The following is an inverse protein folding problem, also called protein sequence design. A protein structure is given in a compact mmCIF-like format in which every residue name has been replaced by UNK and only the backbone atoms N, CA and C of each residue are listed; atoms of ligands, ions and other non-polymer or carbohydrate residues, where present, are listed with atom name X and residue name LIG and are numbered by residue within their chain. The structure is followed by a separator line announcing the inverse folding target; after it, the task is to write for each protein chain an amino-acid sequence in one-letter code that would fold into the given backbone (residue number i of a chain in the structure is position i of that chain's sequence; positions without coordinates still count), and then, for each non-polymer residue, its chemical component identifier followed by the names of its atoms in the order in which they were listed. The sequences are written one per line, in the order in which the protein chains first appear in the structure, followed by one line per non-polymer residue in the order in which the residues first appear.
data_IF_347075820817
#
_entry.id   IF_347075820817
#
_cell.length_a   1.000
_cell.length_b   1.000
_cell.length_c   1.000
_cell.angle_alpha   90.00
_cell.angle_beta   90.00
_cell.angle_gamma   90.00
#
_symmetry.space_group_name_H-M   'P 1'
#
loop_
_entity.id
_entity.type
_entity.pdbx_description
1 polymer ?
#
# COMPACT_ATOMS: atom_id res chain seq x y z
N UNK A 1 -33.21 6.16 -10.98
CA UNK A 1 -33.87 6.89 -9.86
C UNK A 1 -33.21 6.12 -8.30
N UNK A 2 -31.95 5.97 -8.30
CA UNK A 2 -31.70 5.88 -6.80
C UNK A 2 -32.33 6.58 -5.60
N UNK A 3 -32.79 5.40 -4.86
CA UNK A 3 -33.38 5.94 -3.53
C UNK A 3 -32.40 6.43 -2.52
N UNK A 4 -32.19 7.51 -2.57
CA UNK A 4 -31.13 8.33 -1.25
C UNK A 4 -31.98 7.65 0.11
N UNK A 5 -31.69 6.96 0.93
CA UNK A 5 -32.02 6.53 2.12
C UNK A 5 -31.63 7.84 2.58
N UNK A 6 -32.18 8.63 3.34
CA UNK A 6 -31.80 9.89 4.19
C UNK A 6 -31.16 9.38 5.58
N UNK A 7 -30.02 9.43 5.63
CA UNK A 7 -28.91 9.11 6.56
C UNK A 7 -29.44 10.14 7.92
N UNK A 8 -29.80 9.20 9.00
CA UNK A 8 -30.33 9.47 10.25
C UNK A 8 -29.25 10.83 10.75
N UNK A 9 -30.44 11.18 11.76
CA UNK A 9 -29.47 12.53 12.54
C UNK A 9 -27.77 11.94 13.06
N UNK A 10 -28.29 10.64 13.78
CA UNK A 10 -26.96 10.02 14.48
C UNK A 10 -26.23 9.72 13.07
N UNK A 11 -25.94 9.19 12.16
CA UNK A 11 -25.12 8.75 11.20
C UNK A 11 -24.91 9.99 10.58
N UNK A 12 -25.47 11.56 10.81
CA UNK A 12 -24.72 12.66 10.38
C UNK A 12 -23.72 13.21 11.47
N UNK A 13 -24.37 12.91 12.48
CA UNK A 13 -22.79 13.18 13.68
C UNK A 13 -21.90 12.78 13.65
N UNK A 14 -22.45 11.21 13.48
CA UNK A 14 -21.29 10.08 13.43
C UNK A 14 -20.36 10.32 12.67
N UNK A 15 -20.47 11.15 11.45
CA UNK A 15 -19.84 10.95 10.55
C UNK A 15 -18.80 12.50 10.66
N UNK A 16 -19.36 13.20 10.96
CA UNK A 16 -18.87 14.90 11.55
C UNK A 16 -17.63 14.69 12.60
N UNK A 17 -17.93 13.08 13.39
CA UNK A 17 -17.16 13.31 15.11
C UNK A 17 -16.00 12.43 14.41
N UNK A 18 -16.34 11.61 13.27
CA UNK A 18 -15.22 10.68 12.54
C UNK A 18 -14.55 12.02 11.85
N UNK A 19 -14.73 13.22 11.30
CA UNK A 19 -14.15 14.00 10.23
C UNK A 19 -13.01 14.61 11.32
N UNK A 20 -13.93 15.07 12.09
CA UNK A 20 -13.09 15.62 13.53
C UNK A 20 -11.51 14.67 14.08
N UNK A 21 -11.92 13.33 14.32
CA UNK A 21 -11.09 12.58 14.49
C UNK A 21 -10.25 12.91 13.55
N UNK A 22 -10.51 12.13 12.46
CA UNK A 22 -9.57 11.93 11.02
C UNK A 22 -8.52 13.74 11.41
N UNK A 23 -8.98 14.41 11.18
CA UNK A 23 -8.43 15.64 10.72
C UNK A 23 -7.63 15.39 12.38
N UNK A 24 -7.75 15.53 13.39
CA UNK A 24 -7.08 15.66 14.95
C UNK A 24 -5.60 14.26 14.66
N UNK A 25 -6.13 13.57 14.23
CA UNK A 25 -5.15 12.19 13.18
C UNK A 25 -3.88 12.99 12.47
N UNK A 26 -4.53 13.84 11.34
CA UNK A 26 -3.32 14.51 10.53
C UNK A 26 -2.55 15.69 11.37
N UNK A 27 -3.11 16.68 12.48
CA UNK A 27 -2.51 17.13 13.12
C UNK A 27 -1.33 16.45 14.01
N UNK A 28 -1.91 15.47 14.73
CA UNK A 28 -0.94 14.60 15.62
C UNK A 28 0.50 14.29 14.70
N UNK A 29 0.16 13.38 13.57
CA UNK A 29 1.21 13.60 12.85
C UNK A 29 2.31 14.44 12.76
N UNK A 30 1.87 16.00 12.34
CA UNK A 30 2.67 16.89 12.27
C UNK A 30 3.77 16.75 12.65
N UNK A 31 4.30 17.12 13.96
CA UNK A 31 5.53 17.21 14.41
C UNK A 31 6.70 15.51 14.33
N UNK A 32 5.51 15.00 14.08
CA UNK A 32 6.18 13.11 13.23
C UNK A 32 7.09 13.82 12.26
N UNK A 33 6.59 13.96 11.33
CA UNK A 33 6.85 14.32 10.10
C UNK A 33 8.12 15.11 9.73
N UNK A 34 7.57 16.64 10.73
CA UNK A 34 8.85 17.93 11.17
C UNK A 34 10.21 16.66 11.46
N UNK A 35 10.07 15.53 12.67
CA UNK A 35 11.02 15.08 12.88
C UNK A 35 11.79 14.26 11.79
N UNK A 36 11.08 13.74 11.09
CA UNK A 36 11.31 12.68 9.77
C UNK A 36 12.10 13.69 8.94
N UNK A 37 11.61 14.62 8.69
CA UNK A 37 12.49 15.80 8.10
C UNK A 37 13.42 16.16 8.17
N UNK A 38 13.50 16.64 9.33
CA UNK A 38 14.65 16.95 10.24
C UNK A 38 15.85 15.38 10.40
N UNK A 39 15.73 14.17 10.36
CA UNK A 39 16.63 13.41 10.97
C UNK A 39 17.39 12.85 9.94
N UNK A 40 18.25 12.68 9.62
CA UNK A 40 19.47 11.98 9.32
C UNK A 40 19.20 10.58 8.85
N UNK A 41 19.02 9.62 7.65
CA UNK A 41 18.89 8.49 7.16
C UNK A 41 19.05 7.37 8.51
N UNK A 42 17.47 7.09 9.07
CA UNK A 42 17.96 5.60 9.95
C UNK A 42 18.26 4.77 9.90
N UNK A 43 19.05 4.05 10.77
CA UNK A 43 20.04 2.60 10.55
C UNK A 43 19.10 1.96 10.16
N UNK A 44 17.83 2.19 9.99
CA UNK A 44 16.57 1.07 9.99
C UNK A 44 15.22 1.74 9.62
N UNK A 45 14.73 1.70 8.53
CA UNK A 45 13.24 2.44 8.17
C UNK A 45 12.25 1.95 8.90
N UNK A 46 12.16 0.88 9.75
CA UNK A 46 11.12 0.79 10.96
C UNK A 46 11.07 2.23 12.27
N UNK A 47 12.32 2.97 12.10
CA UNK A 47 12.55 3.50 12.85
C UNK A 47 11.91 5.56 12.70
N UNK A 48 10.98 5.09 11.94
CA UNK A 48 10.15 6.10 10.98
C UNK A 48 8.73 5.50 11.30
N UNK A 49 8.61 4.60 11.81
CA UNK A 49 7.29 4.42 11.98
C UNK A 49 6.23 5.51 12.76
N UNK A 50 5.12 5.42 12.34
CA UNK A 50 3.38 5.79 13.01
C UNK A 50 2.27 5.28 12.32
N UNK A 51 1.32 5.67 13.17
CA UNK A 51 0.21 5.22 12.41
C UNK A 51 -0.93 6.47 12.30
N UNK A 52 -1.49 6.71 11.02
CA UNK A 52 -2.65 7.39 11.16
C UNK A 52 -3.62 6.60 10.56
N UNK A 53 -3.72 6.47 9.67
CA UNK A 53 -4.82 5.44 8.57
C UNK A 53 -4.24 4.03 8.14
N UNK A 54 -3.02 3.76 8.43
CA UNK A 54 -2.60 2.42 7.55
C UNK A 54 -2.65 1.71 8.77
N UNK A 55 -2.34 -0.03 8.39
CA UNK A 55 -2.98 -0.76 9.68
C UNK A 55 -2.11 -1.15 11.10
N UNK A 56 -0.53 -0.78 10.53
CA UNK A 56 0.77 -0.68 11.52
C UNK A 56 1.28 0.79 10.83
N UNK A 57 2.51 0.66 11.41
CA UNK A 57 3.56 2.08 11.53
C UNK A 57 3.26 2.32 9.99
N UNK A 58 3.33 1.93 8.74
CA UNK A 58 3.05 1.91 7.51
C UNK A 58 3.25 3.67 6.73
N UNK A 59 2.40 4.84 7.67
CA UNK A 59 2.19 5.74 7.14
C UNK A 59 3.32 6.57 7.26
N UNK A 60 4.28 6.52 8.53
CA UNK A 60 5.42 7.18 8.85
C UNK A 60 6.78 6.48 8.30
N UNK A 61 6.54 5.48 7.88
CA UNK A 61 7.68 4.24 6.51
C UNK A 61 7.53 5.50 4.94
N UNK A 62 6.41 5.80 4.78
CA UNK A 62 6.18 6.19 3.34
C UNK A 62 6.58 7.59 3.68
N UNK A 63 6.21 8.60 4.38
CA UNK A 63 6.62 9.55 4.57
C UNK A 63 7.51 9.70 5.03
N UNK A 64 8.61 9.15 5.31
CA UNK A 64 10.14 9.03 5.26
C UNK A 64 10.72 8.40 4.27
N UNK A 65 9.74 7.73 3.27
CA UNK A 65 10.87 7.51 1.79
C UNK A 65 10.39 8.56 0.99
N UNK A 66 9.24 9.21 0.65
CA UNK A 66 8.78 10.25 -0.53
C UNK A 66 9.63 11.75 0.40
N UNK A 67 10.00 11.88 1.54
CA UNK A 67 10.80 12.80 1.95
C UNK A 67 11.98 12.65 1.46
N UNK A 68 12.77 11.79 1.75
CA UNK A 68 14.21 11.34 1.49
C UNK A 68 14.44 11.04 -0.04
N UNK A 69 13.85 10.61 -0.89
CA UNK A 69 13.40 10.20 -2.44
C UNK A 69 12.91 11.35 -3.49
N UNK A 70 12.20 12.12 -3.00
CA UNK A 70 11.85 13.39 -3.14
C UNK A 70 12.79 13.82 -4.15
N UNK A 71 12.47 14.50 -5.98
CA UNK A 71 11.15 14.61 -6.08
C UNK A 71 10.52 13.49 -6.54
N UNK A 72 9.60 13.28 -6.25
CA UNK A 72 8.97 11.97 -6.74
C UNK A 72 7.55 12.74 -7.92
N UNK A 73 6.81 11.80 -8.47
CA UNK A 73 5.17 12.28 -8.79
C UNK A 73 4.12 11.58 -7.71
N UNK A 74 3.47 13.03 -7.49
CA UNK A 74 2.59 13.30 -6.18
C UNK A 74 0.98 11.96 -6.81
N UNK A 75 1.42 11.18 -7.00
CA UNK A 75 0.29 9.83 -7.69
C UNK A 75 0.69 8.67 -7.15
N UNK A 76 -0.21 7.81 -6.44
CA UNK A 76 -0.11 6.48 -6.04
C UNK A 76 -0.75 5.45 -6.86
N UNK A 77 -0.96 4.04 -6.80
CA UNK A 77 -1.91 2.86 -7.01
C UNK A 77 -1.92 2.35 -5.47
N UNK A 78 -3.16 1.75 -5.05
CA UNK A 78 -3.56 0.75 -4.22
C UNK A 78 -4.55 -0.41 -4.53
N UNK A 79 -3.83 -1.73 -4.31
CA UNK A 79 -4.95 -2.77 -4.90
C UNK A 79 -5.11 -2.99 -2.97
N UNK A 80 -6.77 -3.57 -2.93
CA UNK A 80 -7.05 -4.74 -2.04
C UNK A 80 -7.18 -3.26 -0.70
N UNK A 81 -7.77 -2.42 -1.31
CA UNK A 81 -8.16 -1.12 -0.11
C UNK A 81 -9.40 -1.11 0.55
N UNK A 82 -10.63 -2.68 0.12
CA UNK A 82 -11.51 -2.60 1.23
C UNK A 82 -12.48 -1.19 0.66
N UNK A 83 -13.32 -0.91 2.07
CA UNK A 83 -13.09 0.66 2.22
C UNK A 83 -12.50 1.86 2.10
N UNK A 84 -11.65 1.41 2.23
CA UNK A 84 -10.32 2.69 2.19
C UNK A 84 -10.26 3.61 3.58
N UNK A 85 -10.68 3.29 4.64
CA UNK A 85 -10.39 3.40 5.52
C UNK A 85 -8.92 3.44 6.77
N UNK A 86 -8.73 2.14 6.69
CA UNK A 86 -7.40 1.88 6.80
C UNK A 86 -6.72 1.13 5.60
N UNK A 87 -5.24 1.99 5.41
CA UNK A 87 -5.06 1.80 4.14
C UNK A 87 -3.60 2.60 4.21
N UNK A 88 -2.43 2.41 3.43
CA UNK A 88 -1.21 2.80 3.46
C UNK A 88 -1.37 4.11 2.44
N UNK A 89 -2.24 4.18 1.36
CA UNK A 89 -1.98 5.64 0.94
C UNK A 89 -3.20 6.48 1.41
N UNK A 90 -4.35 6.35 2.28
CA UNK A 90 -4.71 7.28 2.88
C UNK A 90 -4.43 8.68 3.00
N UNK A 91 -3.12 8.47 3.80
CA UNK A 91 -3.30 9.54 4.54
C UNK A 91 -1.75 10.20 3.56
N UNK A 92 -1.44 9.82 2.83
CA UNK A 92 -0.82 10.47 1.55
C UNK A 92 -1.80 11.06 0.74
N UNK A 93 -3.15 10.95 0.49
CA UNK A 93 -4.01 11.50 -0.11
C UNK A 93 -4.90 13.03 1.05
N UNK A 94 -4.08 12.84 1.64
CA UNK A 94 -5.38 13.32 2.93
C UNK A 94 -4.43 14.74 3.39
N UNK A 95 -3.05 14.27 3.50
CA UNK A 95 -2.14 15.20 4.16
C UNK A 95 -0.82 15.76 2.62
N UNK A 96 -0.46 14.69 1.79
CA UNK A 96 0.37 15.49 0.78
C UNK A 96 -0.48 15.89 -0.53
N UNK A 97 -1.73 15.30 -0.56
CA UNK A 97 -2.40 15.82 -1.62
C UNK A 97 -2.18 15.04 -2.99
N UNK A 98 -1.50 13.97 -2.91
CA UNK A 98 -1.51 13.14 -3.98
C UNK A 98 -2.84 12.39 -4.63
N UNK A 99 -2.29 12.46 -5.88
CA UNK A 99 -3.66 11.92 -7.21
C UNK A 99 -3.84 10.78 -6.52
N UNK A 100 -4.66 9.84 -6.47
CA UNK A 100 -4.81 8.07 -6.32
C UNK A 100 -5.63 7.74 -7.22
N UNK A 101 -5.39 6.23 -7.40
CA UNK A 101 -5.70 4.84 -7.87
C UNK A 101 -5.83 4.26 -6.62
N UNK A 102 -7.65 3.51 -6.44
CA UNK A 102 -7.74 2.44 -5.32
C UNK A 102 -8.27 1.47 -6.06
N UNK A 103 -8.20 0.27 -5.81
CA UNK A 103 -8.89 -0.90 -6.47
C UNK A 103 -9.41 -2.04 -5.40
N UNK A 104 -10.40 -2.20 -5.41
CA UNK A 104 -10.81 -3.46 -5.14
C UNK A 104 -11.61 -4.23 -4.99
N UNK A 105 -11.63 -5.90 -4.94
CA UNK A 105 -13.20 -6.43 -5.84
C UNK A 105 -14.43 -6.78 -4.99
N UNK A 106 -14.77 -6.10 -4.06
CA UNK A 106 -15.76 -6.15 -3.29
C UNK A 106 -16.38 -4.67 -3.74
N UNK A 107 -17.34 -4.86 -5.09
CA UNK A 107 -18.35 -3.18 -4.86
C UNK A 107 -19.08 -2.91 -4.16
N UNK A 108 -19.04 -3.37 -3.01
CA UNK A 108 -19.76 -2.65 -1.47
C UNK A 108 -18.62 -1.85 -1.26
N UNK A 109 -17.54 -2.44 -1.13
CA UNK A 109 -16.30 -1.48 -0.86
C UNK A 109 -16.40 -0.12 -1.16
N UNK A 110 -16.17 -0.49 -2.53
CA UNK A 110 -16.07 0.98 -3.81
C UNK A 110 -16.96 1.96 -3.68
N UNK A 111 -18.31 1.31 -3.31
CA UNK A 111 -19.70 2.07 -3.47
C UNK A 111 -19.54 2.72 -1.98
N UNK A 112 -18.82 2.24 -1.13
CA UNK A 112 -18.30 3.33 0.53
C UNK A 112 -17.99 4.44 -0.19
N UNK A 113 -16.20 3.86 -0.87
CA UNK A 113 -15.30 5.07 -1.32
C UNK A 113 -16.14 6.46 -1.71
N UNK A 114 -16.48 5.73 -3.34
CA UNK A 114 -17.57 7.06 -3.83
C UNK A 114 -18.58 7.69 -3.14
N UNK A 115 -19.03 7.29 -2.14
CA UNK A 115 -20.05 7.96 -1.78
C UNK A 115 -19.53 8.56 -0.49
N UNK A 116 -18.33 8.58 0.05
CA UNK A 116 -17.83 9.06 1.07
C UNK A 116 -17.16 10.59 0.48
N UNK A 117 -16.84 11.78 1.46
CA UNK A 117 -16.89 12.87 1.19
C UNK A 117 -14.98 13.50 0.51
N UNK A 118 -13.99 11.96 1.24
CA UNK A 118 -13.05 12.12 0.56
C UNK A 118 -13.01 11.93 -1.16
N UNK A 119 -13.54 11.05 -1.59
CA UNK A 119 -13.64 10.90 -3.04
C UNK A 119 -14.26 12.16 -4.04
N UNK A 120 -14.83 12.92 -3.44
CA UNK A 120 -15.04 14.73 -4.10
C UNK A 120 -13.84 15.29 -3.87
N UNK A 121 -13.76 15.82 -2.36
CA UNK A 121 -12.61 16.39 -2.20
C UNK A 121 -11.01 16.41 -2.18
N UNK A 122 -10.67 15.17 -3.32
CA UNK A 122 -9.66 14.74 -3.60
C UNK A 122 -9.68 14.19 -4.86
N UNK A 123 -8.30 14.33 -5.28
CA UNK A 123 -8.24 13.12 -6.89
C UNK A 123 -8.07 11.78 -7.00
N UNK A 124 -8.64 11.14 -6.02
CA UNK A 124 -8.91 10.03 -5.86
C UNK A 124 -10.44 9.42 -7.56
N UNK A 125 -9.12 8.47 -7.93
CA UNK A 125 -10.58 7.09 -8.83
C UNK A 125 -10.34 5.51 -7.98
N UNK A 126 -11.81 5.51 -7.82
CA UNK A 126 -12.03 3.68 -7.23
C UNK A 126 -12.70 2.89 -7.78
N UNK A 127 -11.95 2.15 -8.53
CA UNK A 127 -12.66 1.62 -9.19
C UNK A 127 -12.55 -0.03 -8.71
N UNK A 128 -14.29 -0.87 -8.94
CA UNK A 128 -14.23 -2.12 -8.41
C UNK A 128 -13.93 -3.06 -9.25
N UNK A 129 -12.83 -4.49 -9.14
CA UNK A 129 -11.55 -5.27 -10.37
C UNK A 129 -11.53 -5.88 -9.46
N UNK A 130 -11.77 -7.51 -9.58
CA UNK A 130 -10.73 -8.75 -9.83
C UNK A 130 -9.36 -8.42 -10.53
N UNK A 131 -8.08 -8.04 -9.79
CA UNK A 131 -7.19 -7.84 -10.16
C UNK A 131 -6.30 -9.33 -10.18
N UNK A 132 -6.03 -9.55 -11.85
CA UNK A 132 -5.33 -10.68 -12.46
C UNK A 132 -4.24 -10.14 -13.17
N UNK A 133 -3.26 -11.01 -13.81
CA UNK A 133 -1.77 -10.68 -13.79
C UNK A 133 -2.66 -10.85 -15.68
N UNK A 134 -3.61 -11.00 -16.30
CA UNK A 134 -3.92 -11.01 -17.70
C UNK A 134 -4.27 -9.44 -17.72
N UNK A 135 -5.13 -8.65 -16.94
CA UNK A 135 -6.27 -7.57 -16.72
C UNK A 135 -4.87 -6.11 -15.91
N UNK A 136 -4.12 -6.63 -15.11
CA UNK A 136 -3.93 -5.41 -14.56
C UNK A 136 -2.99 -4.13 -15.37
N UNK A 137 -2.56 -4.67 -16.30
CA UNK A 137 -2.08 -3.43 -17.15
C UNK A 137 -3.08 -2.39 -17.72
N UNK A 138 -4.25 -3.12 -18.35
CA UNK A 138 -5.43 -2.75 -19.00
C UNK A 138 -5.91 -1.75 -17.75
N UNK A 139 -6.29 -2.10 -16.83
CA UNK A 139 -7.07 -1.57 -15.24
C UNK A 139 -6.22 -0.44 -15.58
N UNK A 140 -5.06 -0.43 -15.33
CA UNK A 140 -4.36 0.93 -15.17
C UNK A 140 -4.17 1.61 -16.17
N UNK A 141 -4.21 1.66 -17.42
CA UNK A 141 -3.67 2.60 -18.38
C UNK A 141 -5.42 3.64 -18.83
N UNK A 142 -6.36 2.22 -18.03
CA UNK A 142 -8.29 3.08 -18.46
C UNK A 142 -8.50 4.48 -17.20
N UNK A 143 -7.37 3.79 -16.25
CA UNK A 143 -7.56 4.79 -15.15
C UNK A 143 -6.58 6.07 -15.13
N UNK A 144 -5.68 6.36 -16.54
CA UNK A 144 -4.77 6.74 -16.41
C UNK A 144 -3.59 6.96 -16.10
N UNK A 145 -2.97 5.73 -15.84
CA UNK A 145 -1.67 5.52 -14.95
C UNK A 145 -1.30 4.93 -16.29
N UNK A 146 -0.27 5.50 -16.39
CA UNK A 146 1.42 5.08 -17.32
C UNK A 146 2.20 5.44 -17.24
N UNK A 147 3.32 5.22 -17.06
CA UNK A 147 4.87 5.84 -17.07
C UNK A 147 5.03 6.06 -15.32
N UNK A 148 5.93 7.40 -14.79
CA UNK A 148 6.45 7.35 -13.75
C UNK A 148 5.26 7.84 -12.67
N UNK A 149 5.49 6.60 -11.43
CA UNK A 149 4.07 7.20 -10.83
C UNK A 149 5.19 7.23 -9.08
N UNK A 150 4.60 8.12 -8.14
CA UNK A 150 4.76 7.82 -6.49
C UNK A 150 5.29 6.44 -5.64
N UNK A 151 4.23 5.72 -5.92
CA UNK A 151 3.98 4.82 -5.35
C UNK A 151 2.70 3.56 -5.81
N UNK A 152 3.40 2.43 -5.58
CA UNK A 152 2.57 1.76 -6.05
C UNK A 152 2.72 0.18 -4.58
N UNK A 153 1.31 0.37 -3.92
CA UNK A 153 1.31 -0.74 -3.08
C UNK A 153 0.28 -1.80 -3.51
N UNK A 154 1.08 -3.31 -2.96
CA UNK A 154 0.06 -4.24 -3.85
C UNK A 154 -0.22 -5.16 -2.30
N UNK A 155 -1.09 -4.99 -2.15
CA UNK A 155 -1.61 -6.11 -1.10
C UNK A 155 -3.09 -6.52 -1.65
N UNK A 156 -2.98 -8.01 -1.96
CA UNK A 156 -4.42 -8.65 -3.17
C UNK A 156 -4.57 -10.04 -2.08
N UNK A 157 -3.87 -10.47 -0.95
CA UNK A 157 -3.91 -11.34 0.17
C UNK A 157 -3.50 -13.03 -1.09
N UNK A 158 -2.67 -12.75 -1.93
CA UNK A 158 -2.55 -13.83 -2.58
C UNK A 158 -1.58 -13.89 -3.63
N UNK A 159 -2.13 -13.28 -4.97
CA UNK A 159 -1.35 -13.19 -6.31
C UNK A 159 -0.46 -12.31 -6.33
N UNK A 160 0.17 -11.22 -5.29
CA UNK A 160 0.95 -9.99 -5.09
C UNK A 160 2.20 -10.20 -6.22
N UNK A 161 3.06 -11.20 -5.75
CA UNK A 161 4.15 -11.61 -6.62
C UNK A 161 3.63 -11.78 -8.12
N UNK A 162 3.06 -12.00 -8.58
CA UNK A 162 2.27 -12.44 -9.63
C UNK A 162 2.06 -11.13 -10.35
N UNK A 163 0.77 -10.16 -9.80
CA UNK A 163 0.71 -9.14 -10.44
C UNK A 163 1.89 -7.90 -10.55
N UNK A 164 2.76 -8.13 -9.53
CA UNK A 164 4.05 -7.51 -9.57
C UNK A 164 4.93 -8.06 -10.96
N UNK A 165 4.81 -8.94 -11.06
CA UNK A 165 5.94 -9.68 -11.98
C UNK A 165 5.34 -9.50 -13.63
N UNK A 166 4.13 -9.35 -13.80
CA UNK A 166 3.03 -8.78 -14.91
C UNK A 166 3.00 -7.62 -15.15
N UNK A 167 3.43 -6.54 -14.35
CA UNK A 167 3.30 -4.97 -14.24
C UNK A 167 3.89 -4.42 -14.93
N UNK A 168 3.38 -3.73 -16.19
CA UNK A 168 4.98 -2.83 -16.78
C UNK A 168 4.21 -1.91 -17.24
N UNK A 169 2.86 -0.97 -16.98
CA UNK A 169 2.57 -0.01 -17.56
C UNK A 169 2.91 1.25 -16.70
N UNK A 170 3.51 0.95 -15.36
CA UNK A 170 3.81 1.95 -14.57
C UNK A 170 5.65 1.68 -14.34
N UNK A 171 5.82 3.09 -13.81
CA UNK A 171 7.05 2.63 -13.44
C UNK A 171 7.33 3.39 -11.80
N UNK A 172 6.88 2.73 -10.81
CA UNK A 172 6.84 3.61 -9.63
C UNK A 172 8.00 3.78 -8.63
N UNK A 173 8.03 5.05 -8.41
CA UNK A 173 10.00 5.33 -7.47
C UNK A 173 9.45 4.47 -6.14
N UNK A 174 8.53 3.94 -5.75
CA UNK A 174 7.98 3.04 -4.45
C UNK A 174 7.37 2.05 -4.48
N UNK A 175 7.77 0.95 -4.42
CA UNK A 175 6.96 -0.14 -4.57
C UNK A 175 6.77 -0.99 -2.83
N UNK A 176 5.19 -1.20 -2.35
CA UNK A 176 5.08 -1.77 -1.20
C UNK A 176 4.21 -2.81 -1.44
N UNK A 177 5.36 -4.25 -1.06
CA UNK A 177 4.17 -5.40 -1.65
C UNK A 177 4.21 -6.17 -0.39
N UNK A 178 3.49 -7.38 -0.15
CA UNK A 178 3.05 -7.40 1.50
C UNK A 178 3.95 -9.05 1.12
N UNK A 179 4.27 -9.50 1.94
CA UNK A 179 5.60 -10.73 1.90
C UNK A 179 4.69 -11.89 3.26
N UNK A 180 4.92 -13.25 2.94
CA UNK A 180 3.99 -13.97 3.95
C UNK A 180 5.43 -14.18 5.12
N UNK A 181 5.90 -13.70 5.88
CA UNK A 181 6.66 -14.27 7.16
C UNK A 181 6.88 -15.51 7.11
N UNK A 182 5.26 -16.61 7.11
CA UNK A 182 5.74 -18.07 7.51
C UNK A 182 6.46 -19.06 6.55
N UNK A 183 6.90 -18.08 5.42
CA UNK A 183 7.80 -18.64 4.57
C UNK A 183 9.49 -18.49 5.31
N UNK A 184 9.67 -18.07 6.05
CA UNK A 184 10.88 -17.43 6.86
C UNK A 184 12.06 -16.79 5.94
N UNK A 185 13.27 -16.17 6.27
CA UNK A 185 14.08 -15.53 5.93
C UNK A 185 14.64 -16.55 4.30
N UNK A 186 14.74 -17.66 4.58
CA UNK A 186 15.89 -18.28 3.81
C UNK A 186 14.94 -18.81 2.48
N UNK A 187 13.59 -19.23 2.23
CA UNK A 187 12.83 -19.58 1.32
C UNK A 187 12.63 -18.60 0.01
N UNK A 188 13.28 -19.15 -1.18
CA UNK A 188 12.36 -18.16 -2.37
C UNK A 188 11.29 -18.82 -2.69
N UNK A 189 10.05 -18.66 -2.32
CA UNK A 189 8.95 -19.18 -2.69
C UNK A 189 8.11 -18.39 -2.91
N UNK A 190 6.91 -18.81 -3.80
CA UNK A 190 5.22 -17.49 -3.63
C UNK A 190 4.49 -18.49 -3.62
N UNK A 191 3.58 -18.25 -3.44
CA UNK A 191 2.10 -19.70 -4.13
C UNK A 191 1.64 -19.59 -5.77
N UNK A 192 1.88 -20.99 -6.10
CA UNK A 192 1.25 -21.08 -7.82
C UNK A 192 0.08 -20.08 -8.38
N UNK A 193 0.08 -19.51 -8.95
CA UNK A 193 -0.65 -18.60 -10.00
C UNK A 193 -1.62 -19.33 -9.63
N UNK A 194 -2.74 -18.64 -9.53
CA UNK A 194 -4.43 -19.16 -9.50
C UNK A 194 -5.35 -17.88 -9.95
N UNK A 195 -5.63 -17.88 -10.89
CA UNK A 195 -6.67 -15.85 -11.48
C UNK A 195 -7.77 -15.87 -10.31
N UNK A 196 -7.84 -16.99 -10.19
CA UNK A 196 -9.56 -17.20 -8.94
C UNK A 196 -9.09 -17.60 -7.22
N UNK A 197 -7.92 -17.06 -7.18
CA UNK A 197 -7.13 -17.90 -5.54
C UNK A 197 -7.96 -16.80 -4.77
N UNK A 198 -8.57 -17.47 -3.50
CA UNK A 198 -8.78 -17.18 -2.13
C UNK A 198 -8.39 -17.85 -1.57
N UNK A 199 -7.78 -17.03 -0.50
CA UNK A 199 -6.73 -17.39 0.49
C UNK A 199 -7.74 -18.87 1.93
N UNK A 200 -8.96 -18.80 1.79
CA UNK A 200 -9.65 -19.38 3.19
C UNK A 200 -10.14 -20.61 2.28
N UNK A 201 -10.62 -20.42 0.55
CA UNK A 201 -10.35 -21.54 0.12
C UNK A 201 -9.20 -22.46 -0.19
N UNK A 202 -8.41 -22.10 -0.34
CA UNK A 202 -7.02 -22.52 -0.85
C UNK A 202 -6.46 -23.03 0.32
N UNK A 203 -6.67 -22.91 1.58
CA UNK A 203 -6.52 -23.95 2.56
C UNK A 203 -7.40 -22.71 4.47
N UNK A 204 -7.66 -24.02 5.07
CA UNK A 204 -8.53 -23.72 5.91
C UNK A 204 -7.58 -23.07 7.05
N UNK A 205 -6.40 -23.34 6.88
CA UNK A 205 -5.31 -22.41 8.04
C UNK A 205 -5.79 -20.65 7.61
N UNK A 206 -6.17 -20.46 6.31
CA UNK A 206 -5.62 -19.29 5.82
C UNK A 206 -4.49 -18.29 6.04
N UNK A 207 -3.30 -19.16 5.69
CA UNK A 207 -1.85 -18.97 6.01
C UNK A 207 -1.11 -19.28 4.39
N UNK A 208 -1.85 -19.73 4.03
CA UNK A 208 -0.94 -20.22 2.52
C UNK A 208 -1.65 -18.75 1.37
N UNK A 209 -0.77 -17.66 1.47
CA UNK A 209 -0.93 -17.11 0.60
C UNK A 209 0.78 -16.40 0.11
N UNK A 210 0.67 -15.21 -0.70
CA UNK A 210 1.59 -14.83 -0.89
C UNK A 210 2.96 -15.06 -1.31
N UNK A 211 3.78 -13.85 -1.10
CA UNK A 211 5.25 -14.86 -1.76
C UNK A 211 6.24 -14.76 -0.34
N UNK A 212 7.30 -15.31 -0.14
CA UNK A 212 8.46 -15.01 0.82
C UNK A 212 9.07 -13.73 0.48
N UNK A 213 9.93 -13.37 0.90
CA UNK A 213 10.32 -11.97 1.18
C UNK A 213 11.38 -11.92 0.12
N UNK A 214 12.44 -12.75 0.36
CA UNK A 214 13.04 -13.45 -0.40
C UNK A 214 13.01 -13.39 -1.89
N UNK A 215 11.71 -14.03 -2.41
CA UNK A 215 11.10 -13.91 -3.44
C UNK A 215 10.56 -12.71 -4.33
N UNK A 216 10.27 -11.87 -3.30
CA UNK A 216 9.70 -10.50 -4.02
C UNK A 216 11.26 -9.79 -3.97
N UNK A 217 12.30 -9.78 -3.11
CA UNK A 217 13.23 -9.32 -3.19
C UNK A 217 14.34 -10.00 -4.53
N UNK A 218 13.70 -11.03 -5.14
CA UNK A 218 14.58 -11.53 -6.11
C UNK A 218 13.54 -10.65 -7.54
N UNK A 219 12.63 -10.85 -7.11
CA UNK A 219 11.44 -10.14 -8.51
C UNK A 219 11.79 -8.40 -8.63
N UNK A 220 11.99 -7.52 -7.09
CA UNK A 220 12.27 -6.72 -7.40
C UNK A 220 13.78 -5.70 -7.95
N UNK A 221 14.71 -7.20 -7.95
CA UNK A 221 15.72 -7.17 -8.02
C UNK A 221 15.43 -7.04 -10.22
N UNK A 222 14.97 -8.21 -10.55
CA UNK A 222 14.79 -8.16 -11.96
C UNK A 222 14.25 -7.08 -12.28
N UNK A 223 13.46 -6.37 -11.54
CA UNK A 223 12.53 -5.15 -12.46
C UNK A 223 13.26 -3.68 -11.95
N UNK A 224 14.53 -4.03 -11.35
CA UNK A 224 15.73 -2.62 -11.16
C UNK A 224 15.29 -1.88 -9.80
N UNK A 225 14.67 -2.80 -8.65
CA UNK A 225 14.52 -2.25 -7.52
C UNK A 225 15.01 -2.88 -6.43
N UNK A 226 15.34 -2.32 -5.57
CA UNK A 226 16.26 -2.72 -4.21
C UNK A 226 15.28 -2.27 -2.93
N UNK A 227 15.06 -3.82 -2.35
CA UNK A 227 15.13 -3.63 -0.92
C UNK A 227 15.19 -2.44 0.37
N UNK A 228 14.58 -2.16 0.82
CA UNK A 228 15.37 -1.37 2.11
C UNK A 228 14.39 -0.95 3.04
N UNK A 229 13.95 -2.27 3.43
CA UNK A 229 13.17 -2.85 4.67
C UNK A 229 11.89 -3.42 4.55
N UNK A 230 11.18 -3.67 5.86
CA UNK A 230 10.50 -4.32 6.19
C UNK A 230 9.73 -3.51 7.17
N UNK A 231 7.95 -3.05 7.28
CA UNK A 231 7.49 -2.71 8.42
C UNK A 231 7.60 -3.82 9.95
N UNK A 232 7.42 -3.08 11.32
CA UNK A 232 7.96 -3.81 12.44
C UNK A 232 6.72 -5.24 12.85
N UNK A 233 5.83 -4.92 11.69
CA UNK A 233 4.46 -6.22 11.44
C UNK A 233 4.76 -7.31 10.98
N UNK A 234 5.70 -6.72 9.82
CA UNK A 234 6.11 -8.31 9.27
C UNK A 234 5.53 -8.71 7.95
N UNK A 235 4.86 -7.68 7.38
CA UNK A 235 3.72 -8.01 6.69
C UNK A 235 4.44 -7.24 5.48
N UNK A 236 4.82 -5.63 5.50
CA UNK A 236 5.34 -5.05 4.43
C UNK A 236 6.58 -5.23 4.08
N UNK A 237 6.78 -5.12 3.05
CA UNK A 237 8.05 -4.85 2.51
C UNK A 237 7.99 -3.51 1.85
N UNK A 238 8.94 -2.95 1.44
CA UNK A 238 9.40 -1.34 0.95
C UNK A 238 10.80 -1.16 -0.11
N UNK A 239 10.87 -1.73 -1.28
CA UNK A 239 11.38 -1.52 -2.47
C UNK A 239 11.34 -0.17 -3.22
N UNK A 240 12.41 0.39 -3.64
CA UNK A 240 12.70 1.32 -4.41
C UNK A 240 13.70 1.41 -4.86
N UNK A 241 13.16 2.01 -6.50
CA UNK A 241 13.73 2.27 -7.72
C UNK A 241 15.30 2.17 -7.22
N UNK A 242 16.04 1.67 -8.32
CA UNK A 242 17.77 1.71 -8.04
C UNK A 242 18.31 3.33 -8.43
N UNK A 243 17.56 4.27 -9.42
CA UNK A 243 18.04 5.05 -9.57
C UNK A 243 17.32 6.58 -8.19
N UNK A 244 16.80 6.21 -7.55
CA UNK A 244 16.72 6.88 -6.48
C UNK A 244 17.27 6.47 -4.80
N UNK A 245 18.25 5.31 -5.05
CA UNK A 245 18.48 4.73 -3.96
C UNK A 245 19.61 5.63 -2.53
N UNK A 246 19.65 6.83 -3.34
CA UNK A 246 21.19 7.60 -2.68
C UNK A 246 20.90 7.58 -1.60
N UNK A 247 19.43 8.29 -0.81
CA UNK A 247 19.60 8.56 0.48
C UNK A 247 19.04 7.19 1.58
N UNK A 248 18.85 6.19 0.23
CA UNK A 248 18.28 4.74 1.51
C UNK A 248 19.04 3.55 1.32
N UNK A 249 19.48 2.99 2.53
CA UNK A 249 20.40 2.15 2.47
C UNK A 249 19.17 0.39 1.78
N UNK A 250 19.83 -0.11 0.51
CA UNK A 250 20.22 -1.27 0.30
C UNK A 250 19.88 -2.99 1.19
N UNK A 251 19.30 -3.22 1.30
CA UNK A 251 19.27 -4.84 2.25
C UNK A 251 19.09 -5.69 1.57
N UNK A 252 19.75 -6.59 1.93
CA UNK A 252 19.51 -7.82 1.43
C UNK A 252 17.90 -9.10 2.27
N UNK A 253 17.20 -9.78 1.87
CA UNK A 253 16.35 -10.27 2.70
C UNK A 253 15.98 -10.87 4.10
N UNK A 254 17.48 -11.58 4.41
CA UNK A 254 17.85 -11.93 5.42
C UNK A 254 18.10 -10.64 6.62
N UNK A 255 18.46 -9.76 5.98
CA UNK A 255 18.61 -8.32 7.29
C UNK A 255 17.36 -7.95 7.59
N UNK A 256 16.37 -7.50 6.26
CA UNK A 256 15.52 -7.00 6.35
C UNK A 256 14.37 -7.72 7.20
N UNK A 257 13.86 -9.25 7.09
CA UNK A 257 13.15 -9.47 7.37
C UNK A 257 12.32 -9.65 8.67
N UNK A 258 11.36 -9.63 9.16
CA UNK A 258 10.43 -9.29 10.37
C UNK A 258 9.77 -10.24 10.28
N UNK A 259 9.58 -11.53 11.38
CA UNK A 259 8.64 -12.49 11.92
C UNK A 259 7.10 -11.59 12.33
N UNK A 260 6.18 -11.73 11.29
CA UNK A 260 4.99 -11.44 11.97
C UNK A 260 4.36 -12.10 13.31
N UNK A 261 3.80 -11.65 14.06
CA UNK A 261 3.41 -11.83 15.66
C UNK A 261 1.82 -11.56 15.75
N UNK A 262 1.27 -11.42 14.96
CA UNK A 262 0.07 -11.81 14.21
C UNK A 262 -0.21 -12.86 13.47
N UNK A 263 -1.71 -13.12 13.25
CA UNK A 263 -2.15 -14.41 12.60
C UNK A 263 -3.60 -13.85 11.72
#
# INVERSE_FOLDING_TARGET
MFPFTKSTRVQRELAKIRDEIDSLKILAAQPLIQNIRNRKSPDLLRASEFKVFSQFGDDGIIQYLIHHLAPLPDSFVEFGVENYRESNTRFLLLNDNWRGLVLDSDQNCIRQIQNDEIYWRHTLTAKCAWVTRDNINELLREAGFSDEIGLLNIDIDGNDYWIWEKLDVVDPAIVIAEYNSIFGPDLIVTIPYDPNFARHKAHYSGQFWGASLSALTLLAKRKSYSLVGCNSAGNNAYFVRNDKTDHVRALDAKDAFVDARWR
#
